data_IF_310579262404
#
_entry.id   IF_310579262404
#
_cell.length_a   1.000
_cell.length_b   1.000
_cell.length_c   1.000
_cell.angle_alpha   90.00
_cell.angle_beta   90.00
_cell.angle_gamma   90.00
#
_symmetry.space_group_name_H-M   'P 1'
#
loop_
_entity.id
_entity.type
_entity.pdbx_description
1 polymer ?
#
# COMPACT_ATOMS: atom_id res chain seq x y z
N UNK A 1 20.69 -26.75 3.66
CA UNK A 1 19.72 -26.35 4.46
C UNK A 1 18.89 -25.53 3.89
N UNK A 2 17.49 -25.79 4.11
CA UNK A 2 16.74 -24.26 3.21
C UNK A 2 15.68 -23.86 4.23
N UNK A 3 15.86 -22.12 4.45
CA UNK A 3 14.68 -21.45 5.75
C UNK A 3 13.84 -21.20 4.93
N UNK A 4 12.63 -21.47 5.40
CA UNK A 4 11.46 -21.30 4.87
C UNK A 4 10.09 -19.96 6.09
N UNK A 5 10.10 -18.87 5.66
CA UNK A 5 9.34 -18.25 6.54
C UNK A 5 8.31 -16.90 5.78
N UNK A 6 7.96 -15.87 6.59
CA UNK A 6 7.07 -14.94 6.23
C UNK A 6 8.47 -13.49 6.06
N UNK A 7 7.74 -12.56 5.48
CA UNK A 7 8.91 -11.35 5.30
C UNK A 7 9.64 -10.72 6.93
N UNK A 8 8.71 -11.73 8.17
CA UNK A 8 9.59 -11.04 9.90
C UNK A 8 11.00 -12.04 9.13
N UNK A 9 11.54 -12.88 8.41
CA UNK A 9 12.46 -13.91 8.33
C UNK A 9 13.66 -12.20 7.75
N UNK A 10 12.85 -11.56 6.62
CA UNK A 10 13.65 -10.79 6.07
C UNK A 10 14.21 -9.31 6.66
N UNK A 11 13.76 -9.37 7.75
CA UNK A 11 14.01 -8.30 8.69
C UNK A 11 15.25 -8.76 9.87
N UNK A 12 14.83 -9.87 10.17
CA UNK A 12 15.98 -10.37 11.25
C UNK A 12 17.39 -11.16 10.91
N UNK A 13 17.07 -12.36 9.30
CA UNK A 13 18.02 -12.97 9.32
C UNK A 13 19.69 -12.45 9.23
N UNK A 14 20.61 -12.30 9.62
CA UNK A 14 21.79 -11.89 8.95
C UNK A 14 22.58 -13.12 9.14
N UNK A 15 22.74 -14.11 8.09
CA UNK A 15 23.54 -14.74 7.58
C UNK A 15 23.77 -14.94 6.55
N UNK A 16 25.37 -14.57 6.66
CA UNK A 16 26.55 -14.22 5.40
C UNK A 16 26.96 -15.50 4.33
N UNK A 17 26.29 -16.81 5.01
CA UNK A 17 25.84 -17.86 3.78
C UNK A 17 25.06 -18.08 3.11
N UNK A 18 24.22 -17.17 2.87
CA UNK A 18 22.78 -17.11 2.16
C UNK A 18 23.49 -17.09 0.18
N UNK A 19 23.27 -18.09 -0.27
CA UNK A 19 23.44 -17.87 -1.44
C UNK A 19 22.12 -17.65 -2.74
N UNK A 20 20.99 -17.80 -1.77
CA UNK A 20 19.99 -18.14 -2.52
C UNK A 20 18.58 -17.60 -1.96
N UNK A 21 18.25 -16.20 -2.58
CA UNK A 21 16.76 -16.04 -1.23
C UNK A 21 15.65 -15.95 -2.98
N UNK A 22 14.57 -16.65 -2.40
CA UNK A 22 13.21 -16.79 -3.23
C UNK A 22 12.27 -15.94 -2.18
N UNK A 23 11.84 -15.16 -3.47
CA UNK A 23 9.87 -14.45 -2.35
C UNK A 23 9.18 -15.09 -3.73
N UNK A 24 8.33 -16.22 -3.15
CA UNK A 24 7.49 -16.53 -3.53
C UNK A 24 5.92 -15.66 -3.73
N UNK A 25 5.54 -15.71 -4.21
CA UNK A 25 3.98 -14.72 -4.75
C UNK A 25 4.29 -13.51 -4.18
N UNK A 26 5.18 -12.59 -4.88
CA UNK A 26 5.89 -11.49 -4.74
C UNK A 26 4.64 -10.78 -4.87
N UNK A 27 3.60 -10.70 -5.68
CA UNK A 27 2.81 -9.84 -6.42
C UNK A 27 1.66 -9.52 -5.46
N UNK A 28 1.42 -10.58 -4.06
CA UNK A 28 0.56 -10.54 -2.92
C UNK A 28 0.85 -9.55 -2.24
N UNK A 29 1.70 -8.48 -2.03
CA UNK A 29 1.90 -7.15 -1.57
C UNK A 29 1.87 -5.92 -2.25
N UNK A 30 1.69 -6.20 -3.83
CA UNK A 30 1.03 -4.78 -4.49
C UNK A 30 -0.45 -4.89 -4.87
N UNK A 31 -0.90 -6.33 -4.50
CA UNK A 31 -2.59 -6.56 -4.56
C UNK A 31 -3.10 -5.35 -3.19
N UNK A 32 -2.57 -4.98 -2.63
CA UNK A 32 -3.10 -4.72 -1.67
C UNK A 32 -3.60 -3.23 -2.01
N UNK A 33 -5.04 -2.95 -1.39
CA UNK A 33 -5.94 -1.73 -1.99
C UNK A 33 -5.09 -0.36 -1.47
N UNK A 34 -3.80 0.25 -1.11
CA UNK A 34 -3.32 1.15 -0.41
C UNK A 34 -2.53 1.65 -1.83
N UNK A 35 -2.67 3.25 -1.58
CA UNK A 35 -1.77 3.73 -2.19
C UNK A 35 -0.19 4.03 -1.99
N UNK A 36 0.17 3.25 -0.92
CA UNK A 36 1.88 2.90 -0.48
C UNK A 36 1.65 1.34 -0.92
N UNK A 37 1.23 0.57 -1.65
CA UNK A 37 1.43 -0.82 -1.86
C UNK A 37 2.74 -0.91 -2.76
N UNK A 38 2.98 -0.47 -3.46
CA UNK A 38 4.20 -0.37 -4.50
C UNK A 38 5.15 0.36 -4.04
N UNK A 39 4.73 1.25 -3.26
CA UNK A 39 6.05 1.50 -2.12
C UNK A 39 6.80 0.58 -1.09
N UNK A 40 5.48 0.07 -0.41
CA UNK A 40 5.97 -1.38 0.57
C UNK A 40 6.97 -2.42 -0.53
N UNK A 41 6.13 -3.11 -1.21
CA UNK A 41 6.62 -3.83 -1.78
C UNK A 41 7.97 -4.01 -2.57
N UNK A 42 8.48 -2.42 -2.96
CA UNK A 42 9.81 -2.38 -3.57
C UNK A 42 10.70 -2.03 -2.05
N UNK A 43 10.21 -1.61 -1.23
CA UNK A 43 11.02 -1.75 0.29
C UNK A 43 11.46 -2.92 0.60
N UNK A 44 10.23 -3.85 0.25
CA UNK A 44 10.49 -5.25 0.74
C UNK A 44 11.55 -6.41 0.09
N UNK A 45 11.36 -5.71 -1.44
CA UNK A 45 12.21 -6.36 -1.58
C UNK A 45 13.64 -5.97 -2.32
N UNK A 46 13.39 -4.90 -1.86
CA UNK A 46 14.88 -4.38 -2.18
C UNK A 46 15.53 -5.10 -0.68
N UNK A 47 14.96 -4.71 0.13
CA UNK A 47 15.45 -6.05 1.57
C UNK A 47 15.87 -7.12 1.35
N UNK A 48 14.91 -7.95 0.63
CA UNK A 48 15.64 -9.00 0.97
C UNK A 48 16.87 -9.83 -0.06
N UNK A 49 16.68 -8.69 -1.78
CA UNK A 49 17.62 -8.84 -2.45
C UNK A 49 19.24 -8.08 -1.51
N UNK A 50 18.83 -7.38 -0.84
CA UNK A 50 20.13 -6.94 0.64
C UNK A 50 20.69 -8.11 1.33
N UNK A 51 19.80 -9.04 1.37
CA UNK A 51 20.61 -10.66 2.21
C UNK A 51 20.70 -11.36 1.19
N UNK A 52 21.12 -11.88 0.30
CA UNK A 52 21.77 -12.43 -0.94
C UNK A 52 23.14 -12.41 -0.87
N UNK A 53 24.38 -13.03 -0.48
CA UNK A 53 25.66 -12.99 -1.16
C UNK A 53 26.55 -11.66 -0.19
N UNK A 54 26.20 -11.85 1.06
CA UNK A 54 27.00 -11.08 2.19
C UNK A 54 28.24 -11.48 2.30
N UNK A 55 28.65 -12.71 2.07
CA UNK A 55 30.29 -13.55 2.59
C UNK A 55 30.73 -13.85 1.23
N UNK A 56 31.65 -14.62 1.03
CA UNK A 56 32.18 -14.95 -0.04
C UNK A 56 31.98 -15.52 -1.49
N UNK A 57 30.43 -15.72 -1.38
CA UNK A 57 29.89 -16.14 -2.54
C UNK A 57 28.71 -15.45 -2.79
N UNK A 58 28.82 -15.10 -4.48
CA UNK A 58 27.93 -14.77 -4.75
C UNK A 58 26.21 -14.78 -4.44
N UNK A 59 25.64 -13.71 -4.41
CA UNK A 59 23.96 -14.04 -4.02
C UNK A 59 22.78 -13.79 -5.01
N UNK A 60 22.27 -15.17 -5.07
CA UNK A 60 20.98 -14.86 -6.06
C UNK A 60 19.75 -14.63 -5.26
N UNK A 61 19.03 -13.71 -6.40
CA UNK A 61 17.66 -13.32 -5.88
C UNK A 61 16.35 -13.81 -6.59
N UNK A 62 15.33 -14.35 -6.73
CA UNK A 62 14.51 -14.40 -7.05
C UNK A 62 13.23 -14.44 -6.96
N UNK A 63 12.49 -13.11 -7.20
CA UNK A 63 10.81 -13.18 -7.60
C UNK A 63 10.46 -13.77 -8.13
N UNK A 64 8.93 -14.64 -7.97
CA UNK A 64 8.20 -15.34 -8.53
C UNK A 64 7.06 -14.02 -8.71
N UNK A 65 6.96 -13.81 -9.75
CA UNK A 65 5.29 -13.03 -9.77
C UNK A 65 5.20 -13.36 -11.61
N UNK A 66 3.30 -12.58 -11.29
CA UNK A 66 2.72 -12.58 -12.81
C UNK A 66 2.86 -11.69 -13.46
N UNK A 67 3.23 -10.35 -13.08
CA UNK A 67 3.49 -9.45 -14.10
C UNK A 67 5.51 -8.99 -13.34
N UNK A 68 6.21 -9.61 -13.86
CA UNK A 68 7.72 -8.99 -13.98
C UNK A 68 8.11 -8.18 -14.62
N UNK A 69 7.14 -7.26 -15.27
CA UNK A 69 7.28 -5.79 -16.25
C UNK A 69 6.95 -4.65 -15.48
N UNK A 70 6.19 -5.24 -14.44
CA UNK A 70 5.91 -4.09 -13.34
C UNK A 70 6.99 -3.05 -12.46
N UNK A 71 7.14 -1.97 -13.03
CA UNK A 71 8.46 -1.12 -12.50
C UNK A 71 8.56 -1.36 -11.02
N UNK A 72 7.78 -1.50 -10.00
CA UNK A 72 8.36 -1.94 -8.72
C UNK A 72 9.34 -3.29 -8.87
N UNK A 73 8.78 -4.14 -9.49
CA UNK A 73 9.98 -5.86 -9.67
C UNK A 73 11.27 -4.94 -10.41
N UNK A 74 11.19 -4.29 -11.69
CA UNK A 74 12.20 -3.65 -12.53
C UNK A 74 13.24 -2.91 -11.56
N UNK A 75 12.88 -1.88 -10.86
CA UNK A 75 13.46 -1.02 -10.23
C UNK A 75 13.82 -2.07 -8.88
N UNK A 76 13.23 -2.62 -8.21
CA UNK A 76 13.60 -3.44 -7.44
C UNK A 76 14.90 -4.24 -7.39
N UNK A 77 14.79 -5.19 -8.65
CA UNK A 77 15.60 -5.88 -9.22
C UNK A 77 16.99 -5.01 -9.77
N UNK A 78 17.07 -3.73 -10.20
CA UNK A 78 17.97 -3.08 -10.93
C UNK A 78 18.89 -2.18 -9.08
N UNK A 79 18.26 -2.55 -8.11
CA UNK A 79 18.13 -1.38 -6.73
C UNK A 79 18.29 -0.09 -6.82
N UNK A 80 17.15 0.50 -7.75
CA UNK A 80 17.19 1.85 -8.61
C UNK A 80 16.05 2.88 -8.07
N UNK A 81 16.58 2.87 -6.88
CA UNK A 81 15.27 4.10 -6.11
C UNK A 81 14.68 5.33 -6.55
N UNK A 82 15.64 5.73 -7.67
CA UNK A 82 15.43 7.24 -8.08
C UNK A 82 14.69 6.67 -9.50
N UNK A 83 14.48 6.04 -10.17
CA UNK A 83 13.81 6.11 -10.97
C UNK A 83 12.29 4.86 -10.43
N UNK A 84 12.64 4.09 -9.42
CA UNK A 84 11.17 3.61 -8.49
C UNK A 84 10.23 5.02 -7.97
N UNK A 85 11.27 5.78 -7.69
CA UNK A 85 10.44 7.23 -7.44
C UNK A 85 9.96 8.12 -8.46
N UNK A 86 10.71 8.34 -9.37
CA UNK A 86 10.04 8.95 -10.91
C UNK A 86 8.74 8.50 -11.17
N UNK A 87 8.58 7.41 -10.81
CA UNK A 87 7.65 6.72 -11.52
C UNK A 87 6.41 6.87 -10.53
N UNK A 88 6.70 6.35 -9.33
CA UNK A 88 5.57 6.54 -8.10
C UNK A 88 5.30 7.88 -8.31
N UNK A 89 5.57 8.87 -7.62
CA UNK A 89 5.65 10.21 -7.96
C UNK A 89 4.53 10.49 -8.56
N UNK A 90 4.79 10.29 -10.25
CA UNK A 90 3.62 10.50 -11.34
C UNK A 90 2.63 9.75 -11.25
N UNK A 91 2.61 8.61 -10.46
CA UNK A 91 1.12 8.00 -10.76
C UNK A 91 0.36 8.80 -9.44
N UNK A 92 1.32 9.21 -8.34
CA UNK A 92 0.42 9.62 -7.33
C UNK A 92 -0.11 10.83 -7.36
N UNK A 93 0.71 12.11 -8.22
CA UNK A 93 0.16 12.98 -8.64
C UNK A 93 -1.16 12.79 -9.39
N UNK A 94 -0.88 11.62 -10.42
CA UNK A 94 -1.55 11.63 -11.44
C UNK A 94 -3.51 11.56 -10.61
N UNK A 95 -2.93 10.84 -9.74
CA UNK A 95 -4.40 10.09 -9.16
C UNK A 95 -4.95 10.95 -7.97
N UNK A 96 -4.22 12.00 -7.55
CA UNK A 96 -4.44 12.66 -6.44
C UNK A 96 -4.03 12.11 -4.90
N UNK A 97 -3.30 10.94 -4.77
CA UNK A 97 -2.37 10.56 -3.98
C UNK A 97 -1.66 11.52 -3.45
N UNK A 98 -1.31 11.16 -1.54
CA UNK A 98 -0.20 12.01 -0.80
C UNK A 98 1.50 11.68 -1.72
N UNK A 99 1.85 12.39 -1.76
CA UNK A 99 2.04 13.92 -0.89
C UNK A 99 1.28 15.37 -1.61
N UNK A 100 0.70 14.68 -2.96
CA UNK A 100 -0.48 15.70 -3.33
C UNK A 100 -1.74 15.62 -2.73
N UNK A 101 -2.59 15.62 -1.72
CA UNK A 101 -3.41 14.94 -1.28
C UNK A 101 -2.96 14.92 0.36
N UNK A 102 -3.88 15.07 1.18
CA UNK A 102 -4.34 14.01 2.36
C UNK A 102 -5.51 13.04 2.46
N UNK A 103 -5.28 11.99 2.83
CA UNK A 103 -6.08 10.92 2.68
C UNK A 103 -6.34 10.71 4.16
N UNK A 104 -7.55 11.30 4.62
CA UNK A 104 -8.20 10.84 5.87
C UNK A 104 -9.42 8.99 5.69
N UNK A 105 -8.65 8.37 6.62
CA UNK A 105 -9.57 6.65 6.66
C UNK A 105 -10.43 6.62 7.58
N UNK A 106 -11.87 7.16 7.79
CA UNK A 106 -12.89 6.53 9.09
C UNK A 106 -12.77 4.87 8.87
N UNK A 107 -13.25 4.28 9.52
CA UNK A 107 -13.42 3.08 10.17
C UNK A 107 -14.61 2.54 10.76
N UNK A 108 -15.55 2.54 10.16
CA UNK A 108 -16.85 2.27 11.69
C UNK A 108 -17.09 0.44 11.27
N UNK A 109 -17.30 0.32 12.50
CA UNK A 109 -17.22 -1.33 12.68
C UNK A 109 -18.24 -1.68 14.31
N UNK A 110 -18.93 -3.09 13.49
CA UNK A 110 -19.87 -3.32 14.13
C UNK A 110 -20.23 -4.90 14.15
N UNK A 111 -20.51 -5.42 15.61
CA UNK A 111 -20.76 -7.12 15.46
C UNK A 111 -21.81 -7.41 14.87
N UNK A 112 -22.88 -6.40 14.10
CA UNK A 112 -23.73 -6.81 12.86
C UNK A 112 -22.95 -6.22 11.91
N UNK A 113 -23.37 -7.12 10.78
CA UNK A 113 -22.84 -6.30 9.06
C UNK A 113 -23.30 -5.52 8.97
N UNK A 114 -24.70 -5.36 8.83
CA UNK A 114 -25.91 -4.87 8.25
C UNK A 114 -25.65 -3.18 8.71
N UNK A 115 -25.37 -3.27 10.38
CA UNK A 115 -25.75 -1.97 10.98
C UNK A 115 -24.20 -1.35 10.48
N UNK A 116 -22.96 -1.78 10.68
CA UNK A 116 -22.01 -1.11 10.23
C UNK A 116 -21.91 -1.02 8.58
N UNK A 117 -22.69 -1.64 7.49
CA UNK A 117 -22.74 -0.76 6.48
C UNK A 117 -23.60 0.09 6.44
N UNK A 118 -25.03 0.13 6.74
CA UNK A 118 -26.21 1.42 6.89
C UNK A 118 -25.14 2.67 7.56
N UNK A 119 -24.24 2.06 8.66
CA UNK A 119 -23.79 3.63 9.27
C UNK A 119 -22.92 4.34 8.72
N UNK A 120 -22.24 3.50 8.13
CA UNK A 120 -21.08 3.81 6.77
C UNK A 120 -22.09 4.29 5.76
N UNK A 121 -22.89 4.12 4.94
CA UNK A 121 -24.17 4.72 4.15
C UNK A 121 -24.31 6.01 4.31
N UNK A 122 -24.35 6.10 5.85
CA UNK A 122 -25.26 7.44 6.45
C UNK A 122 -24.75 8.16 6.39
N UNK A 123 -23.20 7.97 7.00
CA UNK A 123 -22.20 9.05 7.39
C UNK A 123 -21.09 9.39 5.85
N UNK A 124 -21.48 8.32 5.09
CA UNK A 124 -20.75 9.09 3.51
C UNK A 124 -21.87 10.06 2.67
N UNK A 125 -22.99 9.82 3.36
CA UNK A 125 -24.39 10.58 2.80
C UNK A 125 -24.18 12.27 3.26
N UNK A 126 -23.90 12.11 4.67
CA UNK A 126 -23.54 13.35 5.37
C UNK A 126 -22.40 13.90 4.75
N UNK A 127 -21.82 13.47 4.97
CA UNK A 127 -20.58 13.91 4.19
C UNK A 127 -20.24 14.90 3.11
N UNK A 128 -20.73 13.57 2.02
CA UNK A 128 -21.17 14.64 0.62
C UNK A 128 -22.39 15.67 0.51
N UNK A 129 -23.18 15.56 1.14
CA UNK A 129 -24.34 16.63 1.35
C UNK A 129 -23.31 18.01 2.69
N UNK A 130 -22.63 17.69 3.21
CA UNK A 130 -21.93 18.96 3.83
C UNK A 130 -20.96 19.25 3.03
N UNK A 131 -19.91 18.75 2.44
CA UNK A 131 -19.39 19.03 1.35
C UNK A 131 -19.94 19.89 0.31
N UNK A 132 -20.73 19.64 -0.16
CA UNK A 132 -22.11 20.37 -1.19
C UNK A 132 -22.36 22.00 -0.69
N UNK A 133 -23.15 21.76 0.30
CA UNK A 133 -23.29 22.91 1.40
C UNK A 133 -22.44 24.05 1.89
N UNK A 134 -21.31 23.41 2.08
CA UNK A 134 -19.92 24.42 2.38
C UNK A 134 -19.63 25.15 1.49
N UNK A 135 -19.60 24.03 -0.40
CA UNK A 135 -18.41 24.51 -1.00
C UNK A 135 -17.50 24.06 -1.33
N UNK A 136 -16.98 23.28 -0.95
CA UNK A 136 -15.81 21.81 -0.49
C UNK A 136 -16.09 21.15 -1.64
N UNK A 137 -16.43 21.00 -2.76
CA UNK A 137 -16.52 19.87 -3.40
C UNK A 137 -15.33 19.87 -4.69
N UNK A 138 -14.56 21.31 -4.73
CA UNK A 138 -13.36 20.95 -5.59
C UNK A 138 -12.43 20.67 -4.99
N UNK A 139 -12.21 20.47 -3.19
CA UNK A 139 -11.37 20.10 -2.53
C UNK A 139 -11.57 18.91 -1.37
N UNK A 140 -12.71 18.19 -0.96
CA UNK A 140 -12.62 17.29 -0.83
C UNK A 140 -13.86 16.06 -1.80
N UNK A 141 -13.14 14.93 -1.63
CA UNK A 141 -13.95 13.77 -2.28
C UNK A 141 -13.77 12.74 -1.53
N UNK A 142 -15.04 12.29 -1.43
CA UNK A 142 -15.23 11.03 -0.69
C UNK A 142 -15.90 9.92 -1.25
N UNK A 143 -14.83 8.60 -1.22
CA UNK A 143 -14.57 7.57 -1.35
C UNK A 143 -15.49 6.42 -0.27
N UNK A 144 -16.21 5.70 -1.26
CA UNK A 144 -17.17 4.57 -0.34
C UNK A 144 -18.58 4.76 0.19
N UNK A 145 -19.14 4.50 1.04
CA UNK A 145 -18.16 2.96 1.98
C UNK A 145 -18.17 2.08 1.01
N UNK A 146 -16.77 1.31 1.61
CA UNK A 146 -16.64 0.10 1.07
C UNK A 146 -16.38 -0.93 2.52
N UNK A 147 -16.13 -2.33 2.03
CA UNK A 147 -15.66 -3.32 3.23
C UNK A 147 -14.34 -3.00 3.36
N UNK A 148 -13.18 -3.03 4.22
CA UNK A 148 -12.04 -3.08 4.33
C UNK A 148 -11.76 -4.06 4.22
N UNK A 149 -10.00 -4.39 3.34
CA UNK A 149 -9.64 -5.42 3.34
C UNK A 149 -9.70 -6.48 4.17
N UNK A 150 -9.66 -6.42 5.66
CA UNK A 150 -9.72 -7.16 6.44
C UNK A 150 -11.52 -6.67 6.98
N UNK A 151 -12.28 -7.87 6.55
CA UNK A 151 -13.72 -7.03 6.49
C UNK A 151 -14.37 -7.45 8.19
N UNK A 152 -13.74 -8.46 8.17
CA UNK A 152 -14.11 -9.08 10.10
C UNK A 152 -12.54 -9.28 10.76
N UNK A 153 -12.46 -8.41 12.11
CA UNK A 153 -11.59 -8.09 12.54
C UNK A 153 -12.44 -8.58 14.01
N UNK A 154 -11.39 -9.63 15.05
CA UNK A 154 -12.20 -9.70 16.53
C UNK A 154 -13.93 -9.86 16.63
N UNK A 155 -14.38 -9.90 15.76
CA UNK A 155 -15.79 -10.39 15.67
C UNK A 155 -16.81 -9.36 14.91
N UNK A 156 -15.91 -7.91 14.89
CA UNK A 156 -16.39 -6.92 13.99
C UNK A 156 -16.04 -6.77 12.83
N UNK A 157 -17.55 -6.43 12.31
CA UNK A 157 -17.20 -5.98 10.30
C UNK A 157 -17.32 -4.92 10.55
N UNK A 158 -16.37 -4.54 9.44
CA UNK A 158 -15.73 -2.99 9.55
C UNK A 158 -15.77 -2.82 7.72
N UNK A 159 -16.18 -1.47 7.52
CA UNK A 159 -16.61 -0.12 6.68
C UNK A 159 -15.27 0.51 6.89
N UNK A 160 -15.05 1.33 5.41
CA UNK A 160 -14.22 2.38 5.54
C UNK A 160 -14.68 3.53 4.27
N UNK A 161 -14.47 4.80 4.96
CA UNK A 161 -14.52 5.58 4.00
C UNK A 161 -13.22 6.49 3.87
N UNK A 162 -13.11 6.84 2.53
CA UNK A 162 -11.74 7.27 2.38
C UNK A 162 -12.03 8.88 1.92
N UNK A 163 -11.39 10.17 2.70
CA UNK A 163 -11.72 11.53 2.04
C UNK A 163 -10.50 12.10 1.45
N UNK A 164 -10.19 11.98 0.54
CA UNK A 164 -8.96 13.09 0.07
C UNK A 164 -9.40 14.51 0.20
N UNK A 165 -8.00 15.15 0.91
CA UNK A 165 -8.33 16.69 0.92
C UNK A 165 -7.37 16.91 -0.09
N UNK A 166 -7.68 17.68 -1.02
CA UNK A 166 -6.74 18.33 -1.73
C UNK A 166 -6.50 20.21 -1.39
N UNK A 167 -7.05 20.69 -0.37
CA UNK A 167 -6.22 21.58 0.10
C UNK A 167 -5.10 22.05 0.52
N UNK A 168 -4.08 21.05 0.56
CA UNK A 168 -2.81 21.01 0.78
C UNK A 168 -1.56 21.69 -0.40
N UNK A 169 -2.74 21.52 -1.69
CA UNK A 169 -2.05 22.19 -2.86
C UNK A 169 -1.56 23.40 -2.96
N UNK A 170 -2.50 24.80 -1.92
CA UNK A 170 -2.50 25.80 -2.48
C UNK A 170 -1.80 26.47 -1.03
N UNK A 171 -0.35 25.97 -0.20
CA UNK A 171 -0.03 26.20 0.46
C UNK A 171 2.13 26.63 0.08
N UNK A 172 2.18 25.77 -1.23
CA UNK A 172 3.33 25.70 -1.72
C UNK A 172 3.75 26.90 -2.77
N UNK A 173 2.98 27.97 -3.28
CA UNK A 173 3.52 28.84 -4.48
C UNK A 173 3.63 29.93 -3.18
#
# INVERSE_FOLDING_TARGET
>A
DILVGTQMIAKGLDNPNVTLVGVLSADSGFNIPDFRASERGFQLLTQVAGRAGRGEFKGKVLFQTYNPDYYAFQTAKSQNYEKFFETEIKARQEFDYPPFSQIIRLILSSQNNFRAEKSAMEIALRLNTMTDKFGFTEYLETLGPTPCVIEKLNGFYRFQILIKNKLSQKGHD
#
